data_IF_936365210286
#
_entry.id   IF_936365210286
#
_cell.length_a   1.000
_cell.length_b   1.000
_cell.length_c   1.000
_cell.angle_alpha   90.00
_cell.angle_beta   90.00
_cell.angle_gamma   90.00
#
_symmetry.space_group_name_H-M   'P 1'
#
loop_
_entity.id
_entity.type
_entity.pdbx_description
1 polymer ?
#
# COMPACT_ATOMS: atom_id res chain seq x y z
N UNK A 1 22.28 28.51 -15.11
CA UNK A 1 22.73 27.50 -14.28
C UNK A 1 22.91 28.10 -13.01
N UNK A 2 21.80 27.80 -12.39
CA UNK A 2 21.71 27.32 -10.98
C UNK A 2 20.36 26.05 -10.77
N UNK A 3 20.18 25.18 -10.34
CA UNK A 3 20.06 24.03 -10.18
C UNK A 3 18.64 24.56 -9.05
N UNK A 4 17.43 24.95 -9.44
CA UNK A 4 16.49 25.01 -8.20
C UNK A 4 16.16 23.71 -8.19
N UNK A 5 16.32 22.81 -7.19
CA UNK A 5 15.75 21.39 -6.80
C UNK A 5 13.78 21.72 -6.19
N UNK A 6 13.37 21.58 -6.89
CA UNK A 6 11.92 21.64 -6.96
C UNK A 6 11.87 20.30 -5.72
N UNK A 7 12.14 20.10 -4.75
CA UNK A 7 11.36 19.39 -3.86
C UNK A 7 10.21 20.09 -3.81
N UNK A 8 9.56 19.57 -4.20
CA UNK A 8 7.60 19.44 -4.21
C UNK A 8 7.73 18.73 -3.10
N UNK A 9 7.02 18.60 -2.22
CA UNK A 9 6.84 18.26 -0.56
C UNK A 9 6.19 17.29 -1.90
N UNK A 10 6.08 15.84 -1.69
CA UNK A 10 4.98 14.80 -1.86
C UNK A 10 4.02 15.10 -1.11
N UNK A 11 3.24 15.73 -1.48
CA UNK A 11 1.57 15.80 -1.10
C UNK A 11 1.26 14.90 -1.45
N UNK A 12 1.03 13.92 -0.64
CA UNK A 12 -0.16 12.70 -0.79
C UNK A 12 -1.25 13.77 -1.01
N UNK A 13 -1.37 13.48 -3.03
CA UNK A 13 -2.07 14.21 -3.62
C UNK A 13 -3.61 14.42 -2.95
N UNK A 14 -3.99 15.80 -3.26
CA UNK A 14 -5.82 15.31 -2.69
C UNK A 14 -6.81 15.01 -3.90
N UNK A 15 -6.28 13.92 -3.94
CA UNK A 15 -6.87 12.60 -5.06
C UNK A 15 -8.06 11.98 -4.18
N UNK A 16 -9.14 11.69 -4.67
CA UNK A 16 -9.88 11.00 -3.97
C UNK A 16 -9.05 9.85 -3.08
N UNK A 17 -10.05 9.28 -2.11
CA UNK A 17 -9.40 8.21 -1.67
C UNK A 17 -9.70 6.66 -2.39
N UNK A 18 -10.51 6.77 -3.59
CA UNK A 18 -10.40 5.37 -4.54
C UNK A 18 -9.15 5.76 -4.65
N UNK A 19 -8.59 6.86 -5.72
CA UNK A 19 -7.13 6.80 -6.47
C UNK A 19 -5.92 6.82 -5.87
N UNK A 20 -6.32 6.65 -5.03
CA UNK A 20 -5.01 6.46 -3.78
C UNK A 20 -4.97 5.12 -3.46
N UNK A 21 -6.14 4.69 -3.18
CA UNK A 21 -6.24 3.16 -3.34
C UNK A 21 -5.84 2.48 -4.71
N UNK A 22 -6.37 3.24 -5.77
CA UNK A 22 -5.87 2.10 -6.93
C UNK A 22 -3.66 2.30 -7.12
N UNK A 23 -3.67 3.84 -7.10
CA UNK A 23 -2.05 3.92 -7.24
C UNK A 23 -1.55 2.70 -5.95
N UNK A 24 -2.04 2.70 -4.96
CA UNK A 24 -1.26 1.95 -4.02
C UNK A 24 -1.38 -0.15 -4.54
N UNK A 25 -2.74 -0.16 -5.07
CA UNK A 25 -2.74 -1.61 -5.57
C UNK A 25 -2.20 -1.71 -6.97
N UNK A 26 -1.75 -0.63 -8.12
CA UNK A 26 -0.74 -0.57 -8.81
C UNK A 26 0.65 -0.99 -8.37
N UNK A 27 1.22 0.12 -7.53
CA UNK A 27 2.23 -0.23 -6.48
C UNK A 27 2.52 -1.35 -6.37
N UNK A 28 1.60 -2.46 -5.43
CA UNK A 28 1.38 -3.91 -4.79
C UNK A 28 2.22 -4.95 -5.69
N UNK A 29 1.16 -4.74 -6.93
CA UNK A 29 1.30 -5.43 -7.89
C UNK A 29 2.67 -5.85 -8.47
N UNK A 30 3.73 -4.73 -8.21
CA UNK A 30 4.88 -4.65 -8.78
C UNK A 30 5.81 -5.33 -7.84
N UNK A 31 5.34 -5.03 -6.37
CA UNK A 31 6.24 -5.99 -5.79
C UNK A 31 6.33 -7.18 -5.25
N UNK A 32 7.37 -8.03 -4.95
CA UNK A 32 7.38 -9.18 -4.48
C UNK A 32 7.23 -8.64 -3.01
N UNK A 33 6.65 -9.61 -2.30
CA UNK A 33 6.17 -9.76 -0.67
C UNK A 33 5.36 -8.74 -0.40
N UNK A 34 4.55 -8.48 -0.59
CA UNK A 34 4.04 -6.74 -0.34
C UNK A 34 3.05 -6.99 1.00
N UNK A 35 3.01 -8.62 0.77
CA UNK A 35 1.30 -9.04 1.79
C UNK A 35 2.16 -8.82 3.48
N UNK A 36 3.69 -9.28 3.73
CA UNK A 36 4.16 -9.19 4.93
C UNK A 36 3.78 -7.45 5.48
N UNK A 37 4.35 -6.35 4.66
CA UNK A 37 4.26 -5.05 5.24
C UNK A 37 2.74 -4.79 5.45
N UNK A 38 2.24 -5.19 4.57
CA UNK A 38 0.54 -4.38 4.65
C UNK A 38 0.17 -5.55 5.39
N UNK A 39 -0.09 -6.61 6.24
CA UNK A 39 -0.46 -7.11 6.88
C UNK A 39 0.00 -6.55 8.41
N UNK A 40 1.42 -6.23 8.41
CA UNK A 40 1.50 -4.74 9.65
C UNK A 40 1.00 -3.91 9.88
N UNK A 41 0.92 -3.04 8.78
CA UNK A 41 0.40 -2.16 8.90
C UNK A 41 -0.72 -1.99 8.69
N UNK A 42 -2.20 -3.13 8.20
CA UNK A 42 -3.08 -3.06 8.91
C UNK A 42 -3.06 -3.22 10.23
N UNK A 43 -2.40 -3.95 11.34
CA UNK A 43 -2.82 -4.53 12.67
C UNK A 43 -2.04 -3.37 13.14
N UNK A 44 -1.08 -2.33 12.78
CA UNK A 44 -1.28 -1.00 13.47
C UNK A 44 -1.82 0.17 13.56
N UNK A 45 -2.30 0.24 11.99
CA UNK A 45 -4.19 1.06 12.28
C UNK A 45 -5.45 0.21 12.56
N UNK A 46 -4.89 -0.52 13.59
CA UNK A 46 -6.35 -1.68 14.32
C UNK A 46 -7.05 -2.31 13.12
N UNK A 47 -6.99 -2.71 11.96
CA UNK A 47 -7.75 -3.37 10.88
C UNK A 47 -7.15 -4.86 10.95
N UNK A 48 -7.32 -5.18 12.16
CA UNK A 48 -6.37 -6.47 12.34
C UNK A 48 -7.82 -7.42 11.63
N UNK A 49 -8.82 -7.66 12.00
CA UNK A 49 -9.72 -8.38 10.74
C UNK A 49 -9.67 -8.77 9.37
N UNK A 50 -8.93 -7.13 8.73
CA UNK A 50 -8.57 -7.63 7.64
C UNK A 50 -7.69 -7.86 7.18
N UNK A 51 -6.25 -7.63 8.10
CA UNK A 51 -5.38 -8.21 7.97
C UNK A 51 -5.06 -9.56 7.83
N UNK A 52 -6.32 -10.31 9.26
CA UNK A 52 -6.68 -11.70 8.83
C UNK A 52 -7.23 -12.28 7.42
N UNK A 53 -7.74 -11.18 6.96
CA UNK A 53 -8.72 -12.25 5.80
C UNK A 53 -7.50 -12.00 4.43
N UNK A 54 -6.40 -11.38 4.53
CA UNK A 54 -5.80 -10.86 3.56
C UNK A 54 -4.71 -12.25 3.91
N UNK A 55 -4.48 -12.18 5.14
CA UNK A 55 -3.34 -13.66 5.40
C UNK A 55 -4.09 -14.98 5.11
N UNK A 56 -5.20 -14.82 5.17
CA UNK A 56 -6.24 -16.71 4.70
C UNK A 56 -6.12 -16.47 3.12
N UNK A 57 -6.46 -15.58 2.34
CA UNK A 57 -6.54 -15.67 1.27
C UNK A 57 -5.00 -15.96 0.52
N UNK A 58 -3.69 -15.69 1.03
CA UNK A 58 -2.49 -16.44 0.50
C UNK A 58 -2.84 -17.82 0.82
N UNK A 59 -3.12 -18.27 1.90
CA UNK A 59 -2.85 -19.69 2.19
C UNK A 59 -3.98 -20.77 1.32
N UNK A 60 -5.10 -19.81 0.80
CA UNK A 60 -5.45 -21.04 -0.07
C UNK A 60 -5.43 -20.72 -1.45
N UNK A 61 -4.18 -19.96 -1.72
CA UNK A 61 -3.73 -20.31 -2.67
C UNK A 61 -2.56 -21.05 -3.05
N UNK A 62 -2.04 -21.65 -2.34
CA UNK A 62 -1.22 -22.66 -2.11
C UNK A 62 -1.83 -24.37 -2.35
N UNK A 63 -3.22 -24.40 -3.11
CA UNK A 63 -3.38 -25.72 -3.39
C UNK A 63 -2.83 -25.93 -5.28
#
# INVERSE_FOLDING_TARGET
MQYMWSHKPRRYNLESTQAQVDALICLLKTKNHWVGPMTDALIRNGQAPVAKMLLQMQQTSTA
#
